data_IF_710649516068
#
_entry.id   IF_710649516068
#
_cell.length_a   1.000
_cell.length_b   1.000
_cell.length_c   1.000
_cell.angle_alpha   90.00
_cell.angle_beta   90.00
_cell.angle_gamma   90.00
#
_symmetry.space_group_name_H-M   'P 1'
#
loop_
_entity.id
_entity.type
_entity.pdbx_description
1 polymer ?
#
# COMPACT_ATOMS: atom_id res chain seq x y z
N UNK A 1 -10.53 -22.76 37.63
CA UNK A 1 -11.24 -21.69 36.33
C UNK A 1 -12.76 -22.97 36.25
N UNK A 2 -14.04 -22.58 36.15
CA UNK A 2 -14.78 -23.39 35.29
C UNK A 2 -14.99 -23.53 34.44
N UNK A 3 -15.41 -24.63 33.55
CA UNK A 3 -15.34 -25.35 32.31
C UNK A 3 -15.78 -24.24 30.83
N UNK A 4 -16.60 -23.79 31.24
CA UNK A 4 -17.40 -22.50 30.56
C UNK A 4 -16.89 -21.36 30.70
N UNK A 5 -15.72 -20.41 31.31
CA UNK A 5 -15.26 -19.28 31.42
C UNK A 5 -13.72 -19.73 30.92
N UNK A 6 -13.54 -21.18 30.80
CA UNK A 6 -12.65 -21.65 30.04
C UNK A 6 -13.32 -21.44 28.71
N UNK A 7 -14.76 -22.11 27.93
CA UNK A 7 -15.07 -21.86 26.76
C UNK A 7 -15.21 -20.62 26.40
N UNK A 8 -15.67 -19.70 27.06
CA UNK A 8 -16.03 -18.37 26.56
C UNK A 8 -14.90 -17.31 26.13
N UNK A 9 -13.93 -17.64 27.15
CA UNK A 9 -12.78 -17.05 26.82
C UNK A 9 -11.78 -17.41 25.61
N UNK A 10 -12.06 -19.19 25.28
CA UNK A 10 -11.57 -19.61 24.14
C UNK A 10 -12.42 -19.26 22.73
N UNK A 11 -13.94 -19.00 23.06
CA UNK A 11 -14.47 -18.24 21.80
C UNK A 11 -14.15 -16.87 21.48
N UNK A 12 -13.86 -16.31 22.41
CA UNK A 12 -13.28 -14.51 21.90
C UNK A 12 -11.99 -14.27 21.84
N UNK A 13 -11.46 -15.60 22.42
CA UNK A 13 -9.86 -14.76 21.89
C UNK A 13 -9.95 -15.37 20.45
N UNK A 14 -10.20 -16.63 19.93
CA UNK A 14 -10.40 -17.51 18.27
C UNK A 14 -10.94 -16.28 17.26
N UNK A 15 -12.63 -15.79 17.70
CA UNK A 15 -12.48 -14.71 17.22
C UNK A 15 -11.60 -13.68 16.59
N UNK A 16 -10.57 -13.26 17.81
CA UNK A 16 -9.45 -12.20 18.03
C UNK A 16 -8.87 -12.76 17.19
N UNK A 17 -8.21 -14.11 17.68
CA UNK A 17 -6.95 -14.14 16.53
C UNK A 17 -7.64 -14.56 15.11
N UNK A 18 -8.77 -14.60 14.97
CA UNK A 18 -9.10 -14.50 13.37
C UNK A 18 -9.13 -13.64 12.70
N UNK A 19 -9.80 -12.32 13.44
CA UNK A 19 -9.10 -11.10 13.26
C UNK A 19 -8.13 -10.39 12.45
N UNK A 20 -6.90 -10.87 13.19
CA UNK A 20 -5.06 -10.98 13.20
C UNK A 20 -4.91 -12.06 12.35
N UNK A 21 -4.98 -12.67 11.76
CA UNK A 21 -4.89 -13.88 10.93
C UNK A 21 -5.34 -13.03 9.58
N UNK A 22 -6.68 -12.84 9.84
CA UNK A 22 -7.15 -12.04 8.27
C UNK A 22 -6.15 -11.14 7.80
N UNK A 23 -5.42 -10.16 8.67
CA UNK A 23 -4.72 -8.93 8.60
C UNK A 23 -3.53 -8.80 7.70
N UNK A 24 -3.07 -10.44 8.27
CA UNK A 24 -1.55 -10.88 7.85
C UNK A 24 -2.08 -11.76 6.26
N UNK A 25 -3.13 -12.59 6.26
CA UNK A 25 -3.39 -13.42 4.80
C UNK A 25 -3.63 -12.45 3.78
N UNK A 26 -4.73 -11.52 3.87
CA UNK A 26 -4.83 -10.29 2.57
C UNK A 26 -3.73 -9.34 2.61
N UNK A 27 -2.61 -9.28 3.57
CA UNK A 27 -1.57 -8.73 3.12
C UNK A 27 -0.92 -9.74 2.29
N UNK A 28 -0.63 -10.82 2.85
CA UNK A 28 0.09 -11.72 1.64
C UNK A 28 -0.91 -12.31 0.33
N UNK A 29 -1.90 -12.13 0.56
CA UNK A 29 -2.74 -11.94 -0.71
C UNK A 29 -2.60 -10.86 -1.75
N UNK A 30 -2.45 -9.99 -1.45
CA UNK A 30 -2.37 -8.65 -1.85
C UNK A 30 -0.60 -8.52 -2.88
N UNK A 31 0.07 -9.41 -2.26
CA UNK A 31 1.63 -9.57 -2.46
C UNK A 31 1.40 -10.72 -3.88
N UNK A 32 0.43 -10.92 -3.90
CA UNK A 32 0.49 -12.25 -5.03
C UNK A 32 0.52 -11.83 -6.51
N UNK A 33 0.10 -10.30 -6.26
CA UNK A 33 0.25 -9.95 -7.93
C UNK A 33 1.97 -9.93 -8.44
N UNK A 34 2.19 -9.79 -9.27
CA UNK A 34 3.36 -10.08 -10.61
C UNK A 34 4.15 -8.96 -10.25
N UNK A 35 4.08 -7.68 -9.61
CA UNK A 35 4.82 -6.69 -9.69
C UNK A 35 6.12 -6.90 -8.32
N UNK A 36 4.69 -7.61 -7.33
CA UNK A 36 5.40 -8.14 -5.68
C UNK A 36 6.38 -9.28 -6.19
N UNK A 37 5.41 -10.38 -6.53
CA UNK A 37 6.26 -11.71 -6.69
C UNK A 37 7.75 -11.80 -7.63
N UNK A 38 7.19 -11.00 -8.68
CA UNK A 38 8.72 -10.21 -9.94
C UNK A 38 9.59 -9.54 -8.89
N UNK A 39 9.81 -9.15 -8.03
CA UNK A 39 10.39 -8.19 -6.92
C UNK A 39 10.63 -6.60 -7.42
N UNK A 40 9.80 -6.20 -8.22
CA UNK A 40 9.68 -5.03 -8.83
C UNK A 40 9.13 -3.65 -8.26
N UNK A 41 8.22 -4.07 -6.86
CA UNK A 41 7.57 -3.42 -5.89
C UNK A 41 8.80 -2.97 -4.41
N UNK A 42 8.65 -1.57 -4.33
CA UNK A 42 9.32 -0.94 -3.51
C UNK A 42 10.95 -1.52 -3.47
N UNK A 43 11.79 -1.10 -4.51
CA UNK A 43 12.66 -1.92 -4.96
C UNK A 43 13.77 -1.20 -4.02
N UNK A 44 15.20 -1.69 -4.21
CA UNK A 44 16.39 -1.40 -3.69
C UNK A 44 16.07 -1.40 -1.85
N UNK A 45 15.07 -2.16 -1.49
CA UNK A 45 14.59 -2.05 -0.12
C UNK A 45 15.64 -3.12 0.83
N UNK A 46 16.06 -4.27 0.10
CA UNK A 46 17.20 -5.17 0.62
C UNK A 46 19.03 -4.61 0.48
N UNK A 47 18.90 -3.13 0.21
CA UNK A 47 20.01 -1.94 0.57
C UNK A 47 20.25 -1.53 1.86
N UNK A 48 18.83 -1.08 2.46
CA UNK A 48 18.67 -0.77 3.74
C UNK A 48 19.50 -1.58 4.87
N UNK A 49 20.22 -0.86 5.75
CA UNK A 49 21.25 -1.24 6.64
C UNK A 49 20.71 -2.75 7.42
N UNK A 50 19.23 -2.42 7.77
CA UNK A 50 18.72 -3.70 8.53
C UNK A 50 18.66 -5.17 8.06
N UNK A 51 19.19 -5.16 6.65
CA UNK A 51 19.74 -6.40 5.99
C UNK A 51 21.17 -6.76 6.00
N UNK A 52 22.04 -6.33 6.35
CA UNK A 52 23.41 -6.01 6.61
C UNK A 52 23.94 -8.07 7.00
N UNK A 53 23.06 -8.70 8.10
CA UNK A 53 22.81 -10.02 8.24
C UNK A 53 23.17 -10.51 7.43
N UNK A 54 22.59 -10.55 6.47
CA UNK A 54 21.95 -11.35 5.10
C UNK A 54 23.14 -11.49 4.61
N UNK A 55 24.16 -9.72 3.85
CA UNK A 55 25.01 -9.95 3.41
C UNK A 55 26.38 -10.63 3.28
N UNK A 56 26.59 -11.64 4.27
CA UNK A 56 27.71 -12.75 4.95
C UNK A 56 27.23 -13.64 3.64
N UNK A 57 25.87 -14.02 2.78
CA UNK A 57 25.62 -14.63 1.96
C UNK A 57 24.72 -14.27 1.35
N UNK A 58 24.31 -13.34 0.72
CA UNK A 58 23.09 -12.76 -0.38
C UNK A 58 23.60 -11.58 -0.97
N UNK A 59 23.76 -11.32 -2.01
CA UNK A 59 23.96 -10.12 -2.88
C UNK A 59 22.57 -9.31 -2.59
N UNK A 60 22.57 -7.88 -2.35
CA UNK A 60 21.23 -6.97 -2.32
C UNK A 60 20.54 -7.27 -2.85
N UNK A 61 20.72 -7.35 -4.46
CA UNK A 61 19.72 -7.73 -5.18
C UNK A 61 18.66 -9.03 -4.54
N UNK A 62 19.54 -10.64 -4.51
CA UNK A 62 19.57 -11.14 -3.80
C UNK A 62 18.38 -11.14 -2.35
N UNK A 63 18.93 -10.06 -1.94
CA UNK A 63 18.29 -9.82 -0.29
C UNK A 63 17.14 -9.33 -0.57
N UNK A 64 16.74 -8.18 -1.68
CA UNK A 64 15.63 -7.60 -2.35
C UNK A 64 14.47 -8.57 -3.01
N UNK A 65 15.11 -9.90 -3.29
CA UNK A 65 14.08 -10.66 -3.73
C UNK A 65 13.56 -11.43 -3.12
N UNK A 66 14.69 -12.17 -2.66
CA UNK A 66 14.49 -13.80 -1.90
C UNK A 66 13.88 -13.33 -0.40
N UNK A 67 14.94 -12.65 0.55
CA UNK A 67 14.40 -11.74 1.97
C UNK A 67 12.88 -11.00 1.65
N UNK A 68 12.88 -10.08 1.29
CA UNK A 68 11.83 -9.02 1.29
C UNK A 68 10.96 -9.43 0.54
N UNK A 69 10.51 -9.88 -0.73
CA UNK A 69 9.53 -9.68 -1.36
C UNK A 69 9.03 -11.26 -1.36
N UNK A 70 9.98 -12.25 -1.56
CA UNK A 70 9.56 -13.98 -1.21
C UNK A 70 9.38 -14.33 0.09
N UNK A 71 10.44 -13.83 1.28
CA UNK A 71 10.15 -13.95 2.82
C UNK A 71 8.90 -13.09 3.21
N UNK A 72 9.39 -11.76 2.93
CA UNK A 72 7.85 -10.95 3.10
C UNK A 72 6.32 -11.48 2.90
N UNK A 73 6.13 -11.72 1.27
CA UNK A 73 5.18 -12.60 1.08
C UNK A 73 5.06 -14.00 1.09
N UNK A 74 6.11 -14.80 2.05
CA UNK A 74 5.37 -15.83 2.68
C UNK A 74 5.20 -16.07 3.93
N UNK A 75 5.39 -15.24 4.68
CA UNK A 75 5.85 -14.42 6.44
C UNK A 75 4.15 -14.13 6.33
N UNK A 76 3.34 -12.99 5.35
CA UNK A 76 2.32 -12.75 6.01
C UNK A 76 1.52 -13.88 5.26
N UNK A 77 1.48 -14.42 4.12
CA UNK A 77 0.28 -15.56 3.95
C UNK A 77 0.73 -16.92 4.89
N UNK A 78 1.26 -17.03 5.76
CA UNK A 78 1.35 -18.17 6.42
C UNK A 78 1.34 -17.88 7.70
N UNK A 79 1.72 -16.54 8.69
CA UNK A 79 2.38 -16.57 9.81
C UNK A 79 1.15 -16.95 10.69
N UNK A 80 -0.24 -16.10 10.42
CA UNK A 80 -1.26 -16.04 10.63
C UNK A 80 -2.16 -17.71 11.27
N UNK A 81 -1.78 -18.68 10.45
CA UNK A 81 -1.68 -19.89 10.03
C UNK A 81 -0.66 -20.52 11.34
N UNK A 82 0.41 -20.45 11.33
CA UNK A 82 1.23 -20.62 12.46
C UNK A 82 1.43 -20.48 13.69
N UNK A 83 0.92 -19.05 14.10
CA UNK A 83 0.58 -18.53 14.97
C UNK A 83 -0.68 -19.39 15.90
N UNK A 84 -1.80 -20.12 14.91
CA UNK A 84 -3.06 -20.43 15.39
C UNK A 84 -2.63 -22.19 16.37
N UNK A 85 -1.34 -22.35 15.29
CA UNK A 85 -1.22 -24.26 16.15
C UNK A 85 0.22 -23.80 17.07
N UNK A 86 -0.22 -24.64 18.21
CA UNK A 86 0.52 -24.27 19.54
C UNK A 86 1.86 -25.15 19.14
N UNK A 87 2.57 -26.03 18.25
CA UNK A 87 3.93 -26.77 18.51
C UNK A 87 4.60 -25.10 17.43
N UNK A 88 3.94 -24.23 16.61
CA UNK A 88 4.69 -23.48 15.90
C UNK A 88 4.82 -21.81 16.34
N UNK A 89 4.04 -21.86 16.96
CA UNK A 89 3.85 -20.25 17.67
C UNK A 89 4.96 -19.62 18.13
N UNK A 90 5.80 -20.08 19.01
CA UNK A 90 7.28 -19.43 19.11
C UNK A 90 7.83 -19.02 18.56
N UNK A 91 8.09 -19.70 17.23
CA UNK A 91 8.77 -19.82 15.95
C UNK A 91 8.34 -18.73 15.18
N UNK A 92 6.95 -18.65 15.29
CA UNK A 92 5.93 -17.70 15.01
C UNK A 92 5.92 -16.27 15.52
N UNK A 93 6.28 -16.59 16.27
CA UNK A 93 6.40 -14.99 17.12
C UNK A 93 7.60 -14.47 16.79
N UNK A 94 8.60 -15.11 17.17
CA UNK A 94 9.79 -14.82 16.60
C UNK A 94 9.77 -13.96 15.44
N UNK A 95 9.41 -14.72 14.33
CA UNK A 95 9.64 -14.41 12.41
C UNK A 95 8.51 -13.30 12.77
N UNK A 96 7.48 -13.53 12.76
CA UNK A 96 6.20 -12.02 13.02
C UNK A 96 7.11 -10.91 13.80
N UNK A 97 7.28 -11.12 15.04
CA UNK A 97 8.26 -9.53 15.80
C UNK A 97 9.33 -9.26 15.19
N UNK A 98 10.62 -9.96 14.36
CA UNK A 98 11.71 -9.32 13.36
C UNK A 98 11.23 -8.83 12.67
N UNK A 99 9.98 -9.33 12.01
CA UNK A 99 9.26 -8.47 10.40
C UNK A 99 8.41 -7.33 10.92
N UNK A 100 7.73 -7.41 11.91
CA UNK A 100 7.14 -6.16 12.14
C UNK A 100 8.40 -4.93 12.61
N UNK A 101 9.60 -5.54 13.56
CA UNK A 101 10.75 -4.70 14.15
C UNK A 101 11.58 -3.93 12.89
N UNK A 102 11.27 -4.42 11.67
CA UNK A 102 12.54 -4.09 10.63
C UNK A 102 11.67 -3.38 10.19
N UNK A 103 10.06 -3.66 9.87
CA UNK A 103 9.16 -2.82 9.27
C UNK A 103 9.27 -1.63 10.04
N UNK A 104 9.38 -1.61 11.27
CA UNK A 104 9.45 -0.24 11.95
C UNK A 104 10.46 0.36 12.40
N UNK A 105 11.48 0.07 11.21
CA UNK A 105 12.95 0.91 11.18
C UNK A 105 12.63 1.17 9.53
N UNK A 106 12.73 0.26 8.57
CA UNK A 106 12.17 0.84 7.32
C UNK A 106 11.55 2.07 6.94
N UNK A 107 10.23 1.55 7.30
CA UNK A 107 9.24 2.86 7.05
C UNK A 107 8.32 3.62 8.21
N UNK A 108 7.56 4.35 7.47
CA UNK A 108 7.25 5.38 9.05
C UNK A 108 5.80 4.87 9.02
N UNK A 109 5.22 3.77 9.39
CA UNK A 109 3.97 3.22 9.47
C UNK A 109 3.38 3.43 10.79
N UNK A 110 4.10 4.56 11.68
CA UNK A 110 3.18 4.51 12.76
C UNK A 110 3.64 3.59 13.98
N UNK A 111 2.49 3.06 13.94
CA UNK A 111 2.39 2.43 15.40
C UNK A 111 1.94 1.35 14.88
N UNK A 112 1.72 0.72 13.76
CA UNK A 112 1.26 -0.43 13.38
C UNK A 112 2.16 -1.47 13.91
N UNK A 113 3.65 -1.54 13.34
CA UNK A 113 4.39 -2.81 14.24
C UNK A 113 4.44 -2.72 15.24
N UNK A 114 4.47 -2.11 16.22
CA UNK A 114 3.96 -2.01 17.56
C UNK A 114 3.21 -2.92 18.26
N UNK A 115 1.75 -2.27 17.23
CA UNK A 115 0.42 -2.97 17.43
C UNK A 115 0.64 -4.43 17.33
N UNK A 116 0.88 -4.60 16.49
CA UNK A 116 0.79 -6.22 16.08
C UNK A 116 1.41 -7.07 16.72
N UNK A 117 2.92 -6.50 17.19
CA UNK A 117 3.59 -7.21 18.16
C UNK A 117 3.34 -7.41 19.74
N UNK A 118 2.17 -6.17 19.74
CA UNK A 118 1.45 -6.09 21.06
C UNK A 118 0.41 -7.22 21.43
N UNK A 119 -0.25 -7.43 20.12
CA UNK A 119 -1.33 -8.19 20.12
C UNK A 119 -0.93 -9.55 19.95
N UNK A 120 0.31 -10.15 19.95
CA UNK A 120 0.68 -11.22 19.17
C UNK A 120 0.07 -12.51 20.33
N UNK A 121 0.49 -12.00 21.55
CA UNK A 121 -0.11 -12.71 22.92
C UNK A 121 -1.69 -13.20 22.76
N UNK A 122 -2.74 -12.99 22.22
CA UNK A 122 -3.64 -13.39 21.49
C UNK A 122 -3.91 -14.15 20.95
N UNK A 123 -2.89 -14.93 20.59
CA UNK A 123 -2.71 -16.41 20.03
C UNK A 123 -2.94 -17.62 21.46
N UNK A 124 -2.06 -16.82 22.30
CA UNK A 124 -1.99 -17.76 23.24
C UNK A 124 -3.18 -17.81 24.04
N UNK A 125 -3.11 -19.52 24.69
CA UNK A 125 -4.53 -19.66 26.02
C UNK A 125 -4.13 -18.79 26.98
N UNK A 126 -6.02 -18.16 27.63
CA UNK A 126 -5.71 -17.39 28.71
C UNK A 126 -4.71 -18.42 29.90
N UNK A 127 -4.33 -19.04 29.72
CA UNK A 127 -3.27 -19.60 30.64
C UNK A 127 -2.34 -19.20 30.69
N UNK A 128 -1.78 -18.45 29.87
CA UNK A 128 -0.11 -18.80 29.31
C UNK A 128 0.36 -17.14 30.34
N UNK A 129 0.09 -16.50 31.05
CA UNK A 129 0.42 -15.40 31.84
C UNK A 129 0.98 -16.69 33.05
N UNK A 130 0.13 -17.19 33.25
CA UNK A 130 0.11 -17.94 34.69
C UNK A 130 1.57 -18.78 34.63
N UNK A 131 0.92 -19.51 33.15
CA UNK A 131 2.34 -20.61 33.26
C UNK A 131 3.50 -20.41 33.14
N UNK A 132 3.71 -18.60 32.45
CA UNK A 132 4.96 -17.93 32.25
C UNK A 132 5.25 -17.39 33.58
N UNK A 133 5.10 -16.90 34.41
CA UNK A 133 4.95 -16.25 35.56
C UNK A 133 5.49 -17.22 36.94
N UNK A 134 4.38 -18.79 36.93
CA UNK A 134 5.03 -19.78 37.61
C UNK A 134 6.64 -20.05 37.43
N UNK A 135 7.14 -19.70 36.58
CA UNK A 135 8.75 -19.46 35.87
C UNK A 135 9.88 -18.85 36.81
N UNK A 136 8.90 -18.06 37.19
CA UNK A 136 10.01 -17.22 37.97
C UNK A 136 9.20 -17.37 39.17
N UNK A 137 10.16 -17.45 40.24
CA UNK A 137 9.95 -17.77 41.60
C UNK A 137 9.53 -16.83 42.49
N UNK A 138 10.32 -15.48 42.02
CA UNK A 138 9.44 -14.37 42.59
C UNK A 138 8.21 -13.84 42.11
N UNK A 139 7.62 -14.15 41.22
CA UNK A 139 6.20 -13.54 40.74
C UNK A 139 5.34 -15.06 41.17
N UNK A 140 5.61 -15.63 41.70
CA UNK A 140 4.83 -17.44 42.10
C UNK A 140 3.68 -16.69 42.94
N UNK A 141 4.11 -16.57 44.29
CA UNK A 141 3.23 -15.91 44.99
C UNK A 141 2.36 -15.03 44.93
N UNK A 142 2.45 -14.20 44.10
CA UNK A 142 1.78 -13.13 43.57
C UNK A 142 0.54 -13.48 42.77
N UNK A 143 0.89 -14.48 41.49
CA UNK A 143 0.16 -15.23 40.70
C UNK A 143 -0.53 -15.93 41.32
N UNK A 144 -0.36 -16.34 42.42
CA UNK A 144 -0.99 -18.34 42.66
C UNK A 144 -2.30 -18.21 43.92
N UNK A 145 -2.59 -16.48 43.89
CA UNK A 145 -4.02 -16.32 44.91
C UNK A 145 -4.76 -16.56 44.81
N UNK A 146 -5.14 -18.51 44.65
CA UNK A 146 -6.76 -19.17 44.21
C UNK A 146 -7.64 -18.63 45.36
N UNK A 147 -8.63 -17.34 44.92
CA UNK A 147 -9.81 -17.68 45.29
C UNK A 147 -10.69 -18.46 44.31
N UNK A 148 -11.49 -19.86 44.95
CA UNK A 148 -11.67 -20.62 44.05
C UNK A 148 -13.16 -19.87 43.39
N UNK A 149 -13.05 -19.94 42.19
CA UNK A 149 -13.61 -19.02 41.33
C UNK A 149 -15.45 -19.47 41.81
N UNK A 150 -16.43 -18.62 42.47
CA UNK A 150 -17.11 -18.33 42.88
C UNK A 150 -18.11 -18.90 41.15
N UNK A 151 -19.76 -19.92 41.85
CA UNK A 151 -20.71 -19.71 40.58
C UNK A 151 -20.76 -18.76 40.43
N UNK A 152 -20.85 -18.35 38.68
CA UNK A 152 -20.96 -17.04 38.03
C UNK A 152 -22.41 -17.66 37.73
N UNK A 153 -23.30 -16.73 37.80
CA UNK A 153 -25.05 -16.37 37.15
C UNK A 153 -25.37 -16.46 35.98
N UNK A 154 -24.14 -16.43 34.80
CA UNK A 154 -24.29 -16.39 33.63
C UNK A 154 -23.71 -18.21 32.80
N UNK A 155 -23.38 -18.89 34.15
CA UNK A 155 -22.69 -20.06 33.55
C UNK A 155 -24.09 -21.16 33.67
N UNK A 156 -24.09 -21.93 32.56
CA UNK A 156 -24.77 -23.39 32.53
C UNK A 156 -23.75 -24.47 33.06
N UNK A 157 -24.31 -25.12 33.80
CA UNK A 157 -23.40 -25.99 34.60
C UNK A 157 -24.11 -27.03 34.09
N UNK A 158 -23.34 -28.22 33.67
CA UNK A 158 -23.80 -29.57 33.60
C UNK A 158 -23.22 -30.20 35.32
N UNK A 159 -24.58 -31.28 35.62
CA UNK A 159 -24.90 -31.42 36.86
C UNK A 159 -23.69 -33.02 36.68
N UNK A 160 -22.77 -33.23 36.08
CA UNK A 160 -21.90 -34.58 35.88
C UNK A 160 -20.90 -34.86 37.00
N UNK A 161 -20.53 -33.36 37.91
CA UNK A 161 -19.32 -33.79 38.93
C UNK A 161 -19.61 -33.52 40.24
N UNK A 162 -20.89 -33.99 40.80
CA UNK A 162 -20.77 -34.21 42.07
C UNK A 162 -21.93 -34.99 42.29
N UNK A 163 -21.22 -36.40 42.20
CA UNK A 163 -21.88 -37.39 43.17
C UNK A 163 -21.59 -38.51 43.06
N UNK A 164 -20.89 -38.97 44.53
CA UNK A 164 -19.68 -40.24 44.59
C UNK A 164 -20.50 -41.37 44.41
N UNK A 165 -19.93 -42.91 43.79
CA UNK A 165 -20.18 -44.13 43.64
C UNK A 165 -21.63 -44.04 44.29
N UNK A 166 -22.03 -44.81 43.17
CA UNK A 166 -23.41 -46.23 42.74
C UNK A 166 -23.96 -46.48 41.45
N UNK A 167 -23.99 -47.53 41.29
CA UNK A 167 -23.89 -48.29 39.90
C UNK A 167 -25.21 -47.78 39.20
N UNK A 168 -25.16 -48.21 37.95
CA UNK A 168 -25.92 -47.19 36.50
C UNK A 168 -27.25 -47.89 36.28
N UNK A 169 -28.45 -47.09 35.92
CA UNK A 169 -29.50 -47.82 35.41
C UNK A 169 -30.26 -46.06 34.79
N UNK A 170 -30.33 -46.20 32.99
CA UNK A 170 -31.37 -45.91 32.78
C UNK A 170 -31.78 -44.50 32.81
N UNK A 171 -31.51 -43.38 32.07
CA UNK A 171 -32.61 -43.07 30.80
C UNK A 171 -31.55 -42.01 30.36
N UNK A 172 -31.00 -41.66 28.69
CA UNK A 172 -30.63 -40.71 28.64
C UNK A 172 -32.06 -40.17 27.84
N UNK A 173 -32.10 -38.51 28.61
CA UNK A 173 -32.77 -37.87 27.89
C UNK A 173 -32.22 -36.81 27.23
N UNK A 174 -32.48 -36.83 25.94
CA UNK A 174 -31.42 -36.12 24.86
C UNK A 174 -32.18 -34.51 25.13
N UNK A 175 -31.03 -33.88 25.30
CA UNK A 175 -30.83 -32.29 25.59
C UNK A 175 -31.94 -31.50 24.09
N UNK A 176 -32.89 -31.13 24.41
CA UNK A 176 -33.90 -29.81 23.86
C UNK A 176 -32.65 -28.67 23.51
N UNK A 177 -32.49 -28.13 22.07
CA UNK A 177 -31.84 -27.36 21.83
C UNK A 177 -31.83 -26.12 22.14
N UNK A 178 -31.75 -25.26 23.42
CA UNK A 178 -31.95 -24.31 24.07
C UNK A 178 -31.89 -22.97 22.80
N UNK A 179 -32.86 -21.98 22.75
CA UNK A 179 -32.99 -21.49 22.05
C UNK A 179 -31.90 -20.16 22.51
N UNK A 180 -31.02 -19.39 21.62
CA UNK A 180 -29.80 -18.61 21.59
C UNK A 180 -30.14 -18.04 22.00
N UNK A 181 -29.91 -17.25 23.24
CA UNK A 181 -30.20 -15.51 23.70
C UNK A 181 -30.85 -14.83 22.81
N UNK A 182 -31.23 -13.26 23.00
CA UNK A 182 -30.89 -12.32 21.57
C UNK A 182 -29.03 -11.73 21.58
N UNK A 183 -29.00 -11.50 22.40
CA UNK A 183 -27.51 -10.87 22.66
C UNK A 183 -26.27 -11.94 22.33
N UNK A 184 -26.65 -13.51 22.34
CA UNK A 184 -25.04 -13.85 21.70
C UNK A 184 -25.95 -13.81 19.75
N UNK A 185 -27.02 -13.71 19.02
CA UNK A 185 -27.51 -13.44 17.85
C UNK A 185 -26.74 -12.33 17.48
N UNK A 186 -27.08 -11.26 18.06
CA UNK A 186 -26.93 -9.48 17.63
C UNK A 186 -25.30 -9.81 17.89
N UNK A 187 -24.57 -10.05 18.32
CA UNK A 187 -22.98 -10.57 18.91
C UNK A 187 -22.44 -10.94 17.56
N UNK A 188 -23.07 -12.26 17.05
CA UNK A 188 -22.70 -12.92 15.91
C UNK A 188 -22.73 -12.16 14.94
N UNK A 189 -23.91 -11.42 14.53
CA UNK A 189 -24.30 -10.51 13.52
C UNK A 189 -23.28 -9.54 12.89
N UNK A 190 -23.06 -8.91 14.10
CA UNK A 190 -21.94 -7.96 14.52
C UNK A 190 -20.49 -8.48 13.84
N UNK A 191 -20.40 -9.39 14.53
CA UNK A 191 -18.60 -10.12 14.04
C UNK A 191 -19.34 -10.30 12.52
N UNK A 192 -19.70 -11.09 12.00
CA UNK A 192 -19.85 -11.58 10.42
C UNK A 192 -20.16 -10.39 10.01
N UNK A 193 -20.82 -9.39 9.97
CA UNK A 193 -20.96 -7.82 9.41
C UNK A 193 -19.23 -7.35 9.53
N UNK A 194 -18.74 -7.68 10.59
CA UNK A 194 -16.97 -6.86 10.97
C UNK A 194 -16.27 -7.48 9.86
N UNK A 195 -16.64 -9.02 9.67
CA UNK A 195 -15.78 -10.23 8.61
C UNK A 195 -15.71 -9.50 7.23
N UNK A 196 -17.30 -9.92 6.82
CA UNK A 196 -17.58 -9.37 5.61
C UNK A 196 -17.47 -8.03 5.01
N UNK A 197 -17.42 -6.84 6.26
CA UNK A 197 -16.37 -5.79 5.84
C UNK A 197 -15.04 -5.95 5.50
N UNK A 198 -14.76 -6.80 6.32
CA UNK A 198 -12.44 -6.50 6.27
C UNK A 198 -12.62 -7.58 4.86
N UNK A 199 -13.08 -8.64 4.55
CA UNK A 199 -13.19 -9.22 3.13
C UNK A 199 -13.75 -8.10 2.01
N UNK A 200 -14.65 -7.73 2.39
CA UNK A 200 -15.19 -6.71 0.93
C UNK A 200 -14.19 -5.64 0.96
N UNK A 201 -13.62 -4.66 1.65
CA UNK A 201 -13.20 -3.18 1.25
C UNK A 201 -11.84 -3.53 0.98
N UNK A 202 -10.69 -4.74 0.96
CA UNK A 202 -10.16 -4.64 0.29
C UNK A 202 -9.94 -5.22 -0.91
N UNK A 203 -11.48 -5.98 -1.91
CA UNK A 203 -11.58 -5.92 -2.94
C UNK A 203 -12.99 -5.06 -3.53
N UNK A 204 -13.36 -4.10 -2.62
CA UNK A 204 -14.30 -2.61 -3.08
C UNK A 204 -14.49 -2.69 -4.71
N UNK A 205 -13.48 -3.00 -5.01
CA UNK A 205 -12.91 -2.12 -6.61
C UNK A 205 -13.59 -2.39 -7.53
N UNK A 206 -14.35 -3.19 -7.54
CA UNK A 206 -15.76 -3.38 -8.74
C UNK A 206 -16.73 -2.14 -8.48
N UNK A 207 -17.13 -1.92 -7.25
CA UNK A 207 -17.87 -0.93 -6.69
C UNK A 207 -16.93 0.73 -6.98
N UNK A 208 -16.22 0.56 -6.38
CA UNK A 208 -15.24 2.23 -6.07
C UNK A 208 -14.36 2.11 -7.36
N UNK A 209 -15.21 2.56 -8.53
CA UNK A 209 -14.23 2.96 -9.56
C UNK A 209 -13.74 4.15 -9.93
N UNK A 210 -14.42 4.50 -9.73
CA UNK A 210 -13.29 6.71 -9.51
C UNK A 210 -12.02 6.57 -8.62
N UNK A 211 -11.35 5.10 -8.01
CA UNK A 211 -10.71 5.70 -7.71
C UNK A 211 -9.36 4.40 -8.12
N UNK A 212 -9.77 4.23 -9.04
CA UNK A 212 -9.23 2.67 -9.88
C UNK A 212 -8.60 3.83 -11.11
N UNK A 213 -7.32 4.32 -10.07
CA UNK A 213 -6.04 4.86 -11.40
C UNK A 213 -5.44 3.94 -11.99
N UNK A 214 -3.89 3.65 -12.23
CA UNK A 214 -3.08 2.31 -12.17
C UNK A 214 -3.41 1.37 -11.71
N UNK A 215 -3.72 1.25 -10.52
CA UNK A 215 -4.23 0.55 -9.27
C UNK A 215 -5.58 0.42 -8.92
N UNK A 216 -6.47 -0.32 -8.59
CA UNK A 216 -7.31 -0.96 -8.50
C UNK A 216 -7.55 -0.13 -7.06
N UNK A 217 -8.99 -0.18 -6.56
CA UNK A 217 -8.83 0.28 -5.38
C UNK A 217 -9.26 1.68 -3.98
N UNK A 218 -9.59 1.50 -3.23
CA UNK A 218 -9.60 2.71 -2.66
C UNK A 218 -8.31 3.14 -1.82
N UNK A 219 -7.41 4.36 -2.25
CA UNK A 219 -6.66 4.19 -0.99
C UNK A 219 -6.76 4.05 0.30
N UNK A 220 -5.95 3.70 0.81
CA UNK A 220 -5.48 3.13 2.56
C UNK A 220 -6.98 2.16 2.49
N UNK A 221 -7.69 2.00 1.83
CA UNK A 221 -8.34 0.56 2.11
C UNK A 221 -8.95 -0.36 0.99
N UNK A 222 -7.90 -0.55 0.08
CA UNK A 222 -7.96 -1.56 -1.02
C UNK A 222 -6.47 -2.12 0.36
N UNK A 223 -5.92 -1.98 1.12
CA UNK A 223 -4.92 -2.74 1.94
C UNK A 223 -3.71 -3.44 1.02
N UNK A 224 -3.50 -2.44 -0.04
CA UNK A 224 -2.11 -2.88 -1.05
C UNK A 224 -1.03 -2.27 -0.46
N UNK A 225 -0.62 -2.55 1.02
CA UNK A 225 0.18 -1.79 1.91
C UNK A 225 1.65 -2.57 1.26
N UNK A 226 2.50 -1.51 1.02
CA UNK A 226 4.04 -1.31 0.28
C UNK A 226 3.51 -1.77 -0.92
N UNK A 227 3.03 -2.86 -1.58
CA UNK A 227 2.58 -3.74 -3.27
C UNK A 227 3.02 -2.47 -4.41
N UNK A 228 2.19 -0.74 -3.92
CA UNK A 228 2.42 0.29 -5.18
C UNK A 228 4.04 1.27 -4.75
N UNK A 229 4.71 1.33 -5.87
CA UNK A 229 5.86 2.25 -5.28
C UNK A 229 5.61 3.33 -6.90
N UNK A 230 5.18 4.53 -6.40
CA UNK A 230 4.93 5.74 -7.30
C UNK A 230 6.32 6.41 -7.31
N UNK A 231 6.81 6.87 -8.39
CA UNK A 231 7.49 7.57 -8.37
C UNK A 231 7.27 9.08 -9.03
N UNK A 232 7.20 10.18 -8.54
CA UNK A 232 7.08 11.28 -9.03
C UNK A 232 7.94 11.92 -9.94
N UNK A 233 8.04 12.24 -11.05
CA UNK A 233 9.18 12.58 -12.35
C UNK A 233 9.28 13.98 -12.20
N UNK A 234 8.11 14.51 -12.94
CA UNK A 234 7.45 15.75 -12.98
C UNK A 234 5.94 16.42 -13.17
N UNK A 235 5.34 17.88 -12.77
CA UNK A 235 4.21 17.93 -12.89
C UNK A 235 4.13 19.59 -13.02
N UNK A 236 3.20 19.53 -14.36
CA UNK A 236 3.20 21.05 -15.27
C UNK A 236 1.65 21.45 -14.74
N UNK A 237 1.53 22.50 -14.28
CA UNK A 237 0.07 23.08 -13.63
C UNK A 237 -0.46 24.21 -14.10
N UNK A 238 -1.18 24.05 -15.46
CA UNK A 238 -1.34 25.76 -16.37
C UNK A 238 -2.90 26.17 -15.97
N UNK A 239 -2.24 27.47 -15.42
CA UNK A 239 -3.98 28.06 -15.17
C UNK A 239 -4.18 29.25 -16.31
N UNK A 240 -5.12 29.10 -16.52
CA UNK A 240 -5.82 30.01 -17.86
C UNK A 240 -6.62 30.72 -17.63
N UNK A 241 -7.12 32.09 -17.22
CA UNK A 241 -7.73 32.70 -17.12
C UNK A 241 -8.73 33.50 -18.14
N UNK A 242 -10.01 33.03 -18.17
CA UNK A 242 -10.77 33.17 -19.06
C UNK A 242 -11.34 34.38 -19.68
N UNK A 243 -11.08 35.57 -18.66
CA UNK A 243 -11.21 37.03 -19.24
C UNK A 243 -9.85 37.70 -20.18
N UNK A 244 -8.86 37.23 -19.84
CA UNK A 244 -7.70 37.58 -20.60
C UNK A 244 -6.97 36.91 -21.94
N UNK A 245 -7.58 35.62 -21.16
CA UNK A 245 -6.72 34.46 -22.57
C UNK A 245 -5.72 34.16 -21.87
N UNK A 246 -4.91 35.09 -21.26
CA UNK A 246 -3.44 34.54 -20.38
C UNK A 246 -2.98 33.19 -19.33
N UNK A 247 -2.32 32.80 -19.79
CA UNK A 247 -2.10 31.62 -18.77
C UNK A 247 -0.58 31.63 -18.09
N UNK A 248 -0.31 31.12 -17.05
CA UNK A 248 0.86 31.03 -16.78
C UNK A 248 0.88 29.34 -15.83
N UNK A 249 1.89 29.51 -15.33
CA UNK A 249 2.61 27.94 -15.00
C UNK A 249 2.52 28.53 -13.23
N UNK A 250 2.47 27.28 -12.66
CA UNK A 250 2.50 27.48 -11.10
C UNK A 250 3.16 26.06 -10.60
N UNK A 251 4.27 26.62 -9.63
CA UNK A 251 4.50 25.82 -9.24
C UNK A 251 4.33 24.60 -8.09
N UNK A 252 3.71 23.36 -8.10
CA UNK A 252 3.00 22.63 -7.35
C UNK A 252 3.76 22.57 -5.92
N UNK A 253 4.86 22.95 -5.55
CA UNK A 253 5.42 22.55 -4.61
C UNK A 253 5.46 23.89 -3.27
N UNK A 254 5.24 24.94 -4.74
CA UNK A 254 4.64 26.35 -3.20
C UNK A 254 3.29 26.33 -2.92
N UNK A 255 2.22 25.12 -3.56
CA UNK A 255 1.02 25.01 -2.80
C UNK A 255 1.07 23.61 -1.93
N UNK A 256 2.18 22.66 -1.53
CA UNK A 256 1.87 22.01 -0.73
C UNK A 256 3.32 20.90 -1.02
N UNK A 257 3.53 20.60 0.18
CA UNK A 257 5.07 19.91 0.08
C UNK A 257 4.98 18.33 0.16
N UNK A 258 3.69 17.91 0.05
CA UNK A 258 3.65 15.94 -0.48
C UNK A 258 2.87 16.17 -1.82
N UNK A 259 3.40 15.34 -2.50
CA UNK A 259 3.30 14.98 -4.09
C UNK A 259 1.70 13.34 -4.50
N UNK A 260 1.74 13.91 -2.68
CA UNK A 260 0.39 12.63 -2.82
C UNK A 260 -0.52 12.53 -3.41
N UNK A 261 -0.83 14.58 -4.19
CA UNK A 261 -2.42 13.99 -4.79
C UNK A 261 -2.47 13.94 -6.10
N UNK A 262 -1.26 13.79 -6.90
CA UNK A 262 -0.86 13.57 -8.05
C UNK A 262 -1.02 11.92 -8.35
N UNK A 263 -1.10 11.00 -7.38
CA UNK A 263 -1.40 9.66 -7.69
C UNK A 263 -2.90 9.41 -7.72
N UNK A 264 -3.73 10.16 -7.58
CA UNK A 264 -5.68 9.81 -7.22
C UNK A 264 -6.04 11.13 -7.79
N UNK A 265 -6.94 10.68 -8.71
CA UNK A 265 -7.83 11.54 -9.35
C UNK A 265 -8.85 11.94 -8.45
N UNK A 266 -9.38 11.94 -7.19
CA UNK A 266 -9.92 12.59 -6.65
C UNK A 266 -9.66 13.88 -5.92
N UNK A 267 -8.18 13.65 -5.66
CA UNK A 267 -6.97 14.42 -4.99
C UNK A 267 -6.87 15.79 -5.87
N UNK A 268 -6.70 15.24 -6.77
CA UNK A 268 -6.70 16.33 -8.55
C UNK A 268 -7.31 17.13 -8.25
N UNK A 269 -8.84 17.14 -8.26
CA UNK A 269 -9.73 17.50 -8.18
C UNK A 269 -9.73 18.35 -6.93
N UNK A 270 -9.56 18.22 -5.71
CA UNK A 270 -9.44 18.87 -4.28
C UNK A 270 -8.05 19.91 -4.79
N UNK A 271 -7.40 19.27 -5.65
CA UNK A 271 -5.85 20.38 -5.32
C UNK A 271 -6.22 21.67 -6.55
N UNK A 272 -6.97 21.21 -7.62
CA UNK A 272 -7.31 22.45 -8.26
C UNK A 272 -8.79 23.26 -7.83
N UNK A 273 -9.83 22.78 -6.81
CA UNK A 273 -10.56 23.72 -6.01
C UNK A 273 -9.52 24.37 -5.08
N UNK A 274 -8.62 23.98 -4.38
CA UNK A 274 -7.88 24.69 -3.61
C UNK A 274 -6.92 25.72 -4.70
N UNK A 275 -6.62 25.55 -6.17
CA UNK A 275 -6.07 26.81 -6.37
C UNK A 275 -7.56 27.76 -7.32
N UNK A 276 -8.48 26.87 -7.46
CA UNK A 276 -9.48 27.97 -7.79
C UNK A 276 -9.98 29.07 -7.00
N UNK A 277 -10.06 28.71 -5.39
CA UNK A 277 -10.67 29.38 -4.31
C UNK A 277 -9.66 30.09 -3.75
N UNK A 278 -7.92 30.12 -4.09
CA UNK A 278 -6.79 30.56 -3.66
C UNK A 278 -6.53 31.98 -4.38
N UNK A 279 -7.07 31.46 -6.12
CA UNK A 279 -6.36 32.43 -7.12
C UNK A 279 -7.60 33.19 -7.21
N UNK A 280 -8.89 32.88 -6.32
CA UNK A 280 -10.18 34.18 -6.21
C UNK A 280 -9.81 34.66 -5.25
N UNK A 281 -9.48 35.06 -4.12
CA UNK A 281 -9.44 35.65 -2.97
C UNK A 281 -7.88 36.51 -3.07
N UNK A 282 -6.65 35.89 -3.49
CA UNK A 282 -5.74 36.39 -3.26
C UNK A 282 -5.56 37.36 -4.84
N UNK A 283 -5.69 37.35 -6.52
CA UNK A 283 -5.34 37.85 -7.31
C UNK A 283 -7.09 37.87 -8.04
N UNK A 284 -7.85 38.00 -7.25
CA UNK A 284 -9.81 38.38 -8.03
C UNK A 284 -9.64 37.34 -9.06
N UNK A 285 -9.02 36.54 -9.49
CA UNK A 285 -9.48 35.36 -10.95
C UNK A 285 -10.68 34.41 -10.80
N UNK A 286 -11.58 34.49 -11.20
CA UNK A 286 -12.69 33.93 -10.40
C UNK A 286 -12.67 32.89 -11.71
N UNK A 287 -12.99 33.15 -12.93
CA UNK A 287 -13.49 32.67 -14.09
C UNK A 287 -11.82 31.94 -14.80
N UNK A 288 -11.19 31.07 -13.85
CA UNK A 288 -10.04 30.30 -14.41
C UNK A 288 -10.40 28.92 -14.80
N UNK A 289 -9.40 27.97 -15.94
CA UNK A 289 -9.14 27.12 -16.42
C UNK A 289 -7.87 26.71 -15.91
N UNK A 290 -7.97 24.93 -16.10
CA UNK A 290 -6.71 24.74 -15.25
C UNK A 290 -6.69 23.16 -15.79
N UNK A 291 -5.31 22.84 -16.16
CA UNK A 291 -4.46 22.07 -16.78
C UNK A 291 -3.24 21.49 -16.13
N UNK A 292 -3.23 19.82 -16.00
CA UNK A 292 -2.40 19.41 -14.83
C UNK A 292 -1.78 18.20 -15.98
N UNK A 293 -0.32 18.40 -16.14
CA UNK A 293 0.18 17.48 -17.03
C UNK A 293 1.01 16.71 -15.83
N UNK A 294 1.15 15.82 -15.29
CA UNK A 294 1.48 14.47 -14.29
C UNK A 294 2.12 13.94 -14.67
N UNK A 295 3.30 13.30 -14.69
CA UNK A 295 4.46 12.51 -15.18
C UNK A 295 4.56 11.17 -14.11
N UNK A 296 4.72 10.21 -13.83
CA UNK A 296 4.38 9.59 -12.78
C UNK A 296 5.14 7.77 -13.30
N UNK A 297 6.22 7.51 -12.60
CA UNK A 297 6.45 6.13 -12.94
C UNK A 297 5.55 4.63 -11.75
N UNK A 298 5.27 3.47 -12.04
CA UNK A 298 5.05 2.66 -11.29
C UNK A 298 5.66 1.46 -11.23
N UNK A 299 6.58 0.97 -10.02
CA UNK A 299 6.64 -0.36 -9.86
C UNK A 299 7.95 -0.84 -11.04
N UNK A 300 8.83 0.66 -11.26
CA UNK A 300 9.78 0.41 -12.65
C UNK A 300 9.13 0.54 -14.30
N UNK A 301 8.22 0.30 -14.41
CA UNK A 301 7.63 1.44 -15.90
C UNK A 301 8.00 2.49 -15.97
N UNK A 302 8.09 2.87 -17.48
CA UNK A 302 8.35 3.65 -18.15
C UNK A 302 7.49 5.20 -17.63
N UNK A 303 7.94 6.19 -17.29
CA UNK A 303 7.44 7.32 -16.56
C UNK A 303 6.21 7.94 -18.13
N UNK A 304 5.10 7.88 -17.55
CA UNK A 304 4.39 8.02 -18.46
C UNK A 304 2.99 9.03 -18.16
N UNK A 305 2.63 10.00 -19.20
CA UNK A 305 1.33 10.83 -18.15
C UNK A 305 0.48 10.13 -17.50
N UNK A 306 -0.22 10.29 -16.33
CA UNK A 306 -1.32 9.95 -15.87
C UNK A 306 -2.71 10.57 -15.47
N UNK A 307 -3.23 11.78 -16.59
CA UNK A 307 -3.72 12.45 -16.62
C UNK A 307 -3.68 13.32 -17.97
N UNK A 308 -5.31 13.43 -18.73
CA UNK A 308 -5.01 13.93 -20.13
C UNK A 308 -4.73 15.46 -19.87
N UNK A 309 -3.71 16.28 -20.17
CA UNK A 309 -3.04 17.88 -20.35
C UNK A 309 -4.50 18.70 -20.78
N UNK A 310 -5.00 18.14 -21.66
CA UNK A 310 -5.95 18.53 -23.00
C UNK A 310 -7.51 19.08 -21.78
N UNK A 311 -7.38 18.47 -20.66
CA UNK A 311 -8.73 18.63 -19.82
C UNK A 311 -8.80 19.75 -18.60
N UNK A 312 -9.94 20.91 -18.49
CA UNK A 312 -9.69 21.24 -17.32
C UNK A 312 -10.56 20.46 -16.37
N UNK A 313 -9.17 20.27 -15.43
CA UNK A 313 -9.45 19.33 -14.28
C UNK A 313 -10.76 19.96 -13.14
N UNK A 314 -10.94 21.39 -13.42
CA UNK A 314 -12.09 22.08 -12.64
C UNK A 314 -13.31 21.65 -13.18
N UNK A 315 -13.73 21.29 -14.60
CA UNK A 315 -15.14 21.18 -15.14
C UNK A 315 -15.10 19.43 -15.32
N UNK A 316 -13.74 18.83 -15.19
CA UNK A 316 -13.77 17.19 -15.10
C UNK A 316 -14.20 16.73 -14.01
N UNK A 317 -15.65 15.64 -14.52
CA UNK A 317 -16.45 15.06 -13.95
C UNK A 317 -15.28 13.98 -13.42
N UNK A 318 -16.09 13.45 -12.09
CA UNK A 318 -15.54 12.85 -11.09
C UNK A 318 -16.39 12.11 -10.46
N UNK A 319 -16.74 11.13 -10.29
CA UNK A 319 -17.38 10.09 -9.31
C UNK A 319 -16.78 8.45 -8.68
N UNK A 320 -17.26 8.06 -6.96
CA UNK A 320 -16.08 7.42 -6.66
C UNK A 320 -17.14 5.70 -7.60
N UNK A 321 -18.06 5.87 -8.07
CA UNK A 321 -18.39 4.88 -8.49
C UNK A 321 -18.41 4.39 -10.00
N UNK A 322 -17.67 5.50 -10.68
CA UNK A 322 -17.78 5.86 -12.05
C UNK A 322 -16.26 5.41 -12.57
N UNK A 323 -16.00 5.62 -14.35
CA UNK A 323 -14.27 5.25 -14.20
C UNK A 323 -14.19 6.57 -14.94
N UNK A 324 -12.68 7.08 -14.50
CA UNK A 324 -12.48 8.71 -14.74
C UNK A 324 -11.66 8.63 -15.83
N UNK A 325 -12.77 9.82 -16.73
CA UNK A 325 -12.17 9.33 -18.43
C UNK A 325 -11.02 10.31 -18.84
N UNK A 326 -10.85 10.62 -17.98
CA UNK A 326 -9.22 11.69 -18.14
C UNK A 326 -7.79 10.90 -17.12
N UNK A 327 -8.33 10.23 -16.81
CA UNK A 327 -7.05 9.36 -16.33
C UNK A 327 -6.56 8.52 -17.54
N UNK A 328 -5.29 8.74 -17.94
CA UNK A 328 -4.77 7.79 -18.73
C UNK A 328 -4.24 6.43 -18.23
N UNK A 329 -4.43 5.52 -19.44
CA UNK A 329 -4.49 4.36 -18.75
C UNK A 329 -3.08 3.71 -18.95
N UNK A 330 -2.61 3.06 -18.24
CA UNK A 330 -1.41 2.40 -17.91
C UNK A 330 -0.63 1.72 -19.15
N UNK A 331 -0.06 2.04 -19.79
CA UNK A 331 0.94 1.13 -20.89
C UNK A 331 1.14 -0.19 -20.57
N UNK A 332 0.43 -1.15 -20.24
CA UNK A 332 1.10 -2.55 -19.75
C UNK A 332 1.44 -3.46 -20.77
N UNK A 333 1.10 -3.00 -21.98
CA UNK A 333 1.96 -3.94 -22.90
C UNK A 333 3.62 -3.38 -23.03
N UNK A 334 4.18 -2.58 -22.54
CA UNK A 334 5.54 -1.78 -22.10
C UNK A 334 6.14 -2.51 -20.96
N UNK A 335 5.25 -3.53 -20.16
CA UNK A 335 6.12 -3.99 -18.65
C UNK A 335 7.00 -5.10 -19.40
N UNK A 336 6.96 -5.52 -20.30
CA UNK A 336 8.14 -6.85 -20.76
C UNK A 336 9.65 -5.58 -20.60
N UNK A 337 9.75 -4.64 -21.00
CA UNK A 337 10.82 -3.95 -21.00
C UNK A 337 11.35 -3.68 -19.95
N UNK A 338 10.99 -3.56 -18.69
CA UNK A 338 11.12 -3.58 -17.31
C UNK A 338 12.44 -3.87 -16.78
N UNK A 339 12.75 -5.49 -17.42
CA UNK A 339 14.34 -6.05 -17.13
C UNK A 339 15.65 -5.25 -17.74
N UNK A 340 15.08 -5.16 -18.86
CA UNK A 340 16.16 -4.20 -19.84
C UNK A 340 16.30 -2.51 -19.37
N UNK A 341 15.13 -2.19 -19.04
CA UNK A 341 15.37 -0.65 -18.15
C UNK A 341 16.28 -0.65 -17.27
N UNK A 342 15.91 -1.44 -16.20
CA UNK A 342 16.97 -1.71 -14.97
C UNK A 342 18.21 -2.04 -15.47
N UNK A 343 18.54 -2.88 -16.69
CA UNK A 343 19.96 -3.32 -17.24
C UNK A 343 20.20 -2.02 -18.07
N UNK A 344 19.88 -1.19 -18.44
CA UNK A 344 20.12 0.32 -18.97
C UNK A 344 20.81 0.77 -17.60
N UNK A 345 19.97 1.25 -16.76
CA UNK A 345 19.72 2.21 -15.74
C UNK A 345 21.37 1.69 -15.15
N UNK A 346 21.42 0.41 -15.03
CA UNK A 346 22.72 -0.35 -13.76
C UNK A 346 24.07 0.08 -15.13
N UNK A 347 24.01 -0.15 -16.26
CA UNK A 347 25.03 0.07 -17.06
C UNK A 347 25.45 1.38 -16.96
N UNK A 348 24.27 2.06 -17.31
CA UNK A 348 24.39 3.83 -17.49
C UNK A 348 25.63 4.04 -16.10
N UNK A 349 24.87 3.75 -14.79
CA UNK A 349 25.54 4.02 -13.25
C UNK A 349 26.59 3.54 -13.13
N UNK A 350 27.06 2.62 -13.77
CA UNK A 350 28.72 2.25 -13.38
C UNK A 350 29.39 2.26 -14.24
N UNK A 351 28.93 3.05 -15.02
CA UNK A 351 30.18 4.19 -16.37
C UNK A 351 30.35 5.23 -15.50
N UNK A 352 29.23 5.75 -14.85
CA UNK A 352 29.91 7.28 -14.32
C UNK A 352 28.13 7.31 -13.62
N UNK A 353 28.89 8.10 -12.47
CA UNK A 353 28.26 8.02 -11.30
C UNK A 353 27.19 9.63 -11.25
N UNK A 354 27.87 10.53 -12.31
CA UNK A 354 27.14 11.97 -12.87
C UNK A 354 26.29 11.80 -14.01
N UNK A 355 25.97 10.20 -14.10
CA UNK A 355 24.65 10.68 -15.33
C UNK A 355 23.42 9.87 -14.65
N UNK A 356 22.68 10.51 -15.03
CA UNK A 356 20.65 10.62 -14.68
C UNK A 356 20.47 9.79 -16.05
N UNK A 357 19.49 8.90 -15.47
CA UNK A 357 18.72 8.57 -17.23
C UNK A 357 17.21 8.13 -16.72
N UNK A 358 16.06 8.89 -17.91
CA UNK A 358 14.70 9.03 -17.39
C UNK A 358 14.28 8.14 -18.99
N UNK A 359 13.53 6.72 -18.45
CA UNK A 359 12.85 6.45 -19.73
C UNK A 359 11.51 6.91 -19.81
N UNK A 360 11.07 7.42 -20.72
CA UNK A 360 9.81 8.48 -21.02
C UNK A 360 8.84 7.15 -22.23
N UNK A 361 7.89 7.08 -21.79
CA UNK A 361 6.51 7.13 -23.06
C UNK A 361 5.38 7.66 -22.52
N UNK A 362 4.89 7.75 -23.81
CA UNK A 362 3.66 9.25 -24.04
C UNK A 362 2.76 8.41 -24.90
N UNK A 363 1.05 9.17 -25.35
CA UNK A 363 0.45 8.43 -26.34
C UNK A 363 0.70 9.10 -27.15
N UNK A 364 -0.16 8.90 -28.90
CA UNK A 364 -0.07 9.66 -29.67
C UNK A 364 -0.74 10.91 -30.31
N UNK A 365 -0.17 11.95 -30.45
CA UNK A 365 -1.17 13.21 -30.21
C UNK A 365 -0.81 13.98 -29.04
N UNK A 366 -0.03 14.14 -27.96
CA UNK A 366 0.42 14.70 -27.20
C UNK A 366 2.05 15.05 -27.21
N UNK A 367 2.15 16.63 -27.04
CA UNK A 367 3.69 17.40 -26.78
C UNK A 367 4.14 17.45 -25.46
N UNK A 368 5.41 17.26 -25.12
CA UNK A 368 6.31 17.71 -24.16
C UNK A 368 7.01 18.55 -24.11
N UNK A 369 6.91 19.70 -23.81
CA UNK A 369 7.58 20.97 -23.61
C UNK A 369 8.47 20.61 -22.23
N UNK A 370 9.98 20.12 -22.44
CA UNK A 370 10.86 20.27 -21.51
C UNK A 370 11.95 21.18 -21.83
N UNK A 371 12.91 21.37 -20.41
CA UNK A 371 13.78 22.68 -20.92
C UNK A 371 15.09 21.47 -20.03
N UNK A 372 16.33 21.47 -20.62
CA UNK A 372 17.04 21.19 -20.71
C UNK A 372 18.18 22.85 -19.49
N UNK A 373 18.46 21.90 -18.73
CA UNK A 373 18.99 23.02 -17.65
C UNK A 373 20.80 23.35 -17.96
N UNK A 374 21.20 24.45 -17.70
CA UNK A 374 22.58 24.63 -17.88
C UNK A 374 23.89 23.86 -16.91
N UNK A 375 23.69 22.98 -15.92
CA UNK A 375 23.99 21.92 -15.25
C UNK A 375 23.48 20.86 -16.09
N UNK A 376 23.26 20.23 -17.07
CA UNK A 376 23.36 18.94 -17.76
C UNK A 376 24.03 19.33 -19.00
N UNK A 377 25.14 19.58 -19.32
CA UNK A 377 25.98 20.01 -20.81
C UNK A 377 25.88 18.84 -22.05
N UNK A 378 25.88 17.29 -21.35
CA UNK A 378 25.60 16.39 -22.59
C UNK A 378 24.22 15.45 -22.20
N UNK A 379 23.11 16.17 -22.89
CA UNK A 379 22.13 15.66 -22.98
C UNK A 379 21.69 14.79 -24.30
N UNK A 380 21.65 13.89 -24.16
CA UNK A 380 20.89 12.66 -25.39
C UNK A 380 19.59 12.20 -25.59
N UNK A 381 18.51 12.21 -25.99
CA UNK A 381 17.47 11.69 -26.19
C UNK A 381 17.46 10.80 -27.81
N UNK A 382 17.23 9.46 -27.31
CA UNK A 382 17.29 8.42 -27.65
C UNK A 382 16.09 7.14 -28.60
N UNK A 383 15.53 7.07 -29.47
CA UNK A 383 14.23 6.57 -29.79
C UNK A 383 14.58 5.11 -29.52
N UNK A 384 13.35 4.63 -28.53
CA UNK A 384 13.89 3.24 -28.13
C UNK A 384 12.59 2.28 -28.82
N UNK A 385 11.54 2.88 -29.21
CA UNK A 385 10.44 2.20 -29.91
C UNK A 385 9.62 3.62 -30.29
N UNK A 386 8.87 3.29 -32.02
CA UNK A 386 8.20 4.34 -32.69
C UNK A 386 9.39 5.39 -33.27
N UNK A 387 8.14 6.61 -33.37
CA UNK A 387 8.86 7.64 -33.66
C UNK A 387 8.45 9.15 -33.04
N UNK A 388 9.09 10.17 -32.62
CA UNK A 388 8.66 11.45 -32.24
C UNK A 388 9.34 12.42 -33.07
N UNK A 389 8.69 13.41 -33.18
CA UNK A 389 8.95 14.69 -33.61
C UNK A 389 9.33 15.67 -32.71
N UNK A 390 10.05 16.12 -32.96
CA UNK A 390 11.00 16.87 -31.92
C UNK A 390 11.41 18.61 -32.77
N UNK A 391 10.91 19.60 -31.93
CA UNK A 391 11.14 21.00 -32.45
C UNK A 391 12.00 21.64 -31.61
N UNK A 392 13.19 21.97 -31.72
CA UNK A 392 14.50 22.60 -30.85
C UNK A 392 14.25 24.15 -31.03
N UNK A 393 14.17 24.44 -32.11
CA UNK A 393 13.32 25.85 -32.82
C UNK A 393 12.59 26.03 -33.36
N UNK A 394 12.08 27.32 -33.32
CA UNK A 394 10.49 27.78 -33.59
C UNK A 394 10.01 27.39 -35.75
N UNK A 395 11.39 27.15 -36.07
CA UNK A 395 11.10 26.84 -37.25
C UNK A 395 11.35 25.35 -38.16
N UNK A 396 12.07 24.65 -36.88
CA UNK A 396 12.62 22.99 -38.12
C UNK A 396 12.12 22.21 -36.66
N UNK A 397 11.19 21.52 -37.49
CA UNK A 397 10.90 19.88 -36.73
C UNK A 397 11.47 19.03 -37.29
N UNK A 398 12.05 18.13 -36.48
CA UNK A 398 12.77 16.87 -37.12
C UNK A 398 11.95 15.74 -36.70
N UNK A 399 11.70 14.45 -37.36
CA UNK A 399 11.34 13.17 -36.90
C UNK A 399 12.30 12.04 -36.69
N UNK A 400 12.15 11.38 -34.97
CA UNK A 400 13.11 10.42 -34.75
C UNK A 400 12.73 9.76 -35.28
N UNK A 401 13.25 8.35 -35.48
CA UNK A 401 12.70 7.00 -35.74
C UNK A 401 13.21 6.09 -34.90
N UNK A 402 12.95 4.54 -34.59
CA UNK A 402 13.82 4.06 -33.75
C UNK A 402 15.11 3.62 -33.77
N UNK A 403 15.44 3.78 -32.70
CA UNK A 403 17.05 3.30 -33.01
C UNK A 403 18.02 4.53 -33.01
N UNK A 404 17.44 5.78 -33.47
CA UNK A 404 17.74 7.09 -33.67
C UNK A 404 18.17 7.79 -32.66
N UNK A 405 19.09 8.73 -32.66
CA UNK A 405 19.41 9.20 -31.03
C UNK A 405 19.60 10.71 -31.65
N UNK A 406 19.56 11.94 -30.61
CA UNK A 406 19.96 13.09 -31.17
C UNK A 406 20.48 13.61 -29.70
N UNK A 407 21.64 14.76 -29.75
CA UNK A 407 22.09 15.41 -28.79
C UNK A 407 21.02 17.08 -28.63
N UNK A 408 20.14 17.17 -27.53
CA UNK A 408 19.63 18.35 -27.07
C UNK A 408 20.41 19.20 -26.41
N UNK A 409 20.25 19.98 -26.61
CA UNK A 409 21.31 21.74 -26.55
C UNK A 409 21.14 22.16 -25.15
N UNK A 410 21.27 22.46 -24.51
CA UNK A 410 20.98 22.96 -23.10
C UNK A 410 20.25 24.73 -23.25
N UNK A 411 19.02 24.70 -22.42
CA UNK A 411 18.47 25.86 -22.88
C UNK A 411 18.13 26.98 -22.14
N UNK A 412 18.57 28.22 -22.67
CA UNK A 412 19.18 29.09 -22.03
C UNK A 412 17.60 30.13 -21.46
N UNK A 413 16.44 29.90 -21.57
CA UNK A 413 15.25 30.52 -21.10
C UNK A 413 14.52 29.94 -19.82
N UNK A 414 14.22 30.68 -19.13
CA UNK A 414 14.01 30.88 -17.68
C UNK A 414 12.82 30.36 -17.59
N UNK A 415 12.01 29.07 -16.95
CA UNK A 415 10.75 28.58 -17.26
C UNK A 415 9.42 28.80 -16.82
N UNK A 416 9.53 30.45 -15.85
CA UNK A 416 8.68 30.96 -15.15
C UNK A 416 8.05 32.03 -15.88
N UNK A 417 8.69 32.91 -17.15
CA UNK A 417 8.03 33.74 -18.02
C UNK A 417 8.12 33.46 -19.56
N UNK A 418 7.35 32.88 -19.92
CA UNK A 418 6.54 32.92 -21.24
C UNK A 418 5.88 34.23 -21.21
N UNK A 419 5.61 35.43 -22.24
CA UNK A 419 5.41 36.64 -21.81
C UNK A 419 3.85 36.44 -23.25
#
# INVERSE_FOLDING_TARGET
MNCQTKLRINHLTAVKSVAILEVYFIAGLKKTNLDWIGGYSMEKLGYHWVFDGFRFLLTDDQITYFVVHLGGFLLDLTVGFFMLMEFSRPYAFLFCGLFNLMNSRMFAIGMFPYVMIAVMPIFCSSSWPKKMFCRIPKLREVVLYESAPGKSEDCVYTETEVESSVKPTSSVKTPSLRSLRLRHKATAVLFCLYFCLQFFLPYSHSFTKGYNTWTQGLYGYSWDMMVNNWRYVHTTVTVVDKNTGQHFHLDPDAWTRSHRWTHHADMVKQFGHCIQERMAETHKLKDIELYMDVWLSLNRRFTQRMYDPSVDILKAHWSAFEEVTWVLPLQAELTEWRSSLVDMEEKIFNQSEDVDVVFVTDFPGFHLVNYVAENYENTTLQVMKGSVEIQMDPDEVMELHEGQSIQVPVSHRNPFFEE
#
